data_IF_691150054670
#
_entry.id   IF_691150054670
#
_cell.length_a   1.000
_cell.length_b   1.000
_cell.length_c   1.000
_cell.angle_alpha   90.00
_cell.angle_beta   90.00
_cell.angle_gamma   90.00
#
_symmetry.space_group_name_H-M   'P 1'
#
loop_
_entity.id
_entity.type
_entity.pdbx_description
1 polymer ?
#
# COMPACT_ATOMS: atom_id res chain seq x y z
N UNK A 1 20.32 -7.67 2.61
CA UNK A 1 21.19 -6.31 3.00
C UNK A 1 22.53 -6.92 3.11
N UNK A 2 23.55 -6.49 2.34
CA UNK A 2 24.75 -6.30 2.54
C UNK A 2 25.49 -5.65 3.92
N UNK A 3 26.32 -6.48 4.42
CA UNK A 3 26.79 -5.89 5.45
C UNK A 3 28.12 -4.54 4.90
N UNK A 4 27.66 -4.01 4.48
CA UNK A 4 28.31 -2.63 3.59
C UNK A 4 27.25 -1.81 4.06
N UNK A 5 25.64 -2.09 4.09
CA UNK A 5 24.57 -1.00 3.96
C UNK A 5 23.99 -0.86 5.17
N UNK A 6 24.22 -1.82 6.55
CA UNK A 6 24.36 -1.72 7.73
C UNK A 6 25.41 -0.58 7.84
N UNK A 7 26.30 -0.36 7.64
CA UNK A 7 27.95 0.06 8.28
C UNK A 7 27.64 1.11 7.33
N UNK A 8 26.80 1.87 6.50
CA UNK A 8 26.76 3.25 5.65
C UNK A 8 26.58 4.05 6.68
N UNK A 9 27.91 5.63 6.53
CA UNK A 9 27.09 6.62 7.25
C UNK A 9 26.24 7.44 6.06
N UNK A 10 25.77 8.37 7.20
CA UNK A 10 24.70 9.27 6.60
C UNK A 10 25.35 9.91 4.65
N UNK A 11 26.43 10.19 5.12
CA UNK A 11 27.02 10.88 4.19
C UNK A 11 27.26 9.77 2.82
N UNK A 12 27.21 8.63 2.81
CA UNK A 12 27.21 7.26 2.43
C UNK A 12 26.23 7.23 1.57
N UNK A 13 24.95 7.21 2.43
CA UNK A 13 23.05 7.09 2.15
C UNK A 13 22.87 8.39 1.28
N UNK A 14 23.22 9.69 1.66
CA UNK A 14 23.25 10.84 0.29
C UNK A 14 23.77 10.66 -0.84
N UNK A 15 25.15 10.38 -0.79
CA UNK A 15 25.75 10.13 -1.84
C UNK A 15 24.54 8.94 -3.22
N UNK A 16 24.76 7.78 -2.60
CA UNK A 16 23.73 7.17 -2.92
C UNK A 16 22.16 7.28 -3.25
N UNK A 17 21.92 8.36 -2.37
CA UNK A 17 20.13 8.98 -2.52
C UNK A 17 20.50 10.18 -4.32
N UNK A 18 21.40 10.84 -4.09
CA UNK A 18 21.74 11.63 -5.20
C UNK A 18 22.24 10.70 -6.96
N UNK A 19 22.36 9.60 -6.70
CA UNK A 19 22.40 8.77 -8.07
C UNK A 19 20.66 8.73 -8.47
N UNK A 20 20.10 9.08 -7.83
CA UNK A 20 18.27 9.04 -7.82
C UNK A 20 17.63 10.31 -7.88
N UNK A 21 18.18 11.19 -7.04
CA UNK A 21 17.78 12.81 -7.30
C UNK A 21 19.32 13.76 -6.73
N UNK A 22 19.51 14.02 -8.03
CA UNK A 22 20.77 14.90 -7.72
C UNK A 22 20.87 15.81 -6.94
N UNK A 23 19.78 16.70 -6.98
CA UNK A 23 19.33 18.40 -6.46
C UNK A 23 19.40 17.83 -4.56
N UNK A 24 19.13 16.51 -3.81
CA UNK A 24 18.82 16.26 -2.98
C UNK A 24 20.20 16.59 -1.68
N UNK A 25 19.28 17.86 -1.01
CA UNK A 25 20.59 18.49 -0.06
C UNK A 25 20.76 18.02 1.40
N UNK A 26 21.78 17.97 1.88
CA UNK A 26 21.69 16.94 3.32
C UNK A 26 21.24 17.50 4.61
N UNK A 27 20.63 18.56 4.69
CA UNK A 27 19.75 19.67 5.50
C UNK A 27 18.59 19.32 5.49
N UNK A 28 17.87 18.69 4.04
CA UNK A 28 16.21 18.29 3.50
C UNK A 28 16.21 16.63 4.03
N UNK A 29 17.30 15.84 4.70
CA UNK A 29 16.80 14.56 4.73
C UNK A 29 17.77 14.04 6.30
N UNK A 30 16.78 13.38 7.06
CA UNK A 30 16.92 12.89 8.14
C UNK A 30 17.09 11.07 8.07
N UNK A 31 17.78 10.01 8.68
CA UNK A 31 18.02 8.87 8.70
C UNK A 31 16.99 8.92 9.91
N UNK A 32 16.15 8.28 9.65
CA UNK A 32 15.04 7.71 10.44
C UNK A 32 14.82 6.17 10.64
N UNK A 33 14.72 5.61 11.84
CA UNK A 33 14.79 4.29 12.16
C UNK A 33 13.19 3.73 11.35
N UNK A 34 13.96 2.68 10.47
CA UNK A 34 12.63 2.10 9.76
C UNK A 34 11.96 1.18 10.83
N UNK A 35 10.45 1.20 10.72
CA UNK A 35 9.48 0.85 11.56
C UNK A 35 9.99 -0.79 11.49
N UNK A 36 8.97 -1.45 12.47
CA UNK A 36 8.93 -3.04 12.57
C UNK A 36 8.43 -3.54 11.50
N UNK A 37 9.14 -4.48 11.03
CA UNK A 37 8.95 -5.01 9.69
C UNK A 37 7.61 -6.19 10.66
N UNK A 38 6.63 -6.44 9.62
CA UNK A 38 5.40 -7.67 10.20
C UNK A 38 5.44 -8.27 8.85
N UNK A 39 5.14 -9.30 9.09
CA UNK A 39 4.43 -10.28 8.30
C UNK A 39 3.49 -11.22 8.21
N UNK A 40 2.48 -11.09 7.64
CA UNK A 40 1.45 -11.91 7.55
C UNK A 40 1.37 -13.56 7.40
N UNK A 41 0.96 -14.25 8.81
CA UNK A 41 0.92 -15.39 8.83
C UNK A 41 -0.74 -15.48 8.76
N UNK A 42 -1.13 -16.68 7.91
CA UNK A 42 -2.70 -17.51 8.22
C UNK A 42 -2.55 -18.47 7.72
N UNK A 43 -3.84 -18.82 8.41
CA UNK A 43 -4.36 -20.68 7.70
C UNK A 43 -4.82 -20.52 6.59
N UNK A 44 -5.25 -20.83 5.76
CA UNK A 44 -5.70 -21.20 4.18
C UNK A 44 -5.90 -22.43 4.25
N UNK A 45 -7.33 -22.29 3.42
CA UNK A 45 -7.75 -23.69 2.78
C UNK A 45 -6.99 -24.40 2.22
N UNK A 46 -6.15 -23.52 1.10
CA UNK A 46 -5.11 -24.44 -0.67
C UNK A 46 -4.06 -25.13 0.40
N UNK A 47 -3.24 -24.04 1.35
CA UNK A 47 -2.03 -24.29 1.70
C UNK A 47 -2.12 -24.56 3.36
N UNK A 48 -2.97 -24.84 3.86
CA UNK A 48 -2.96 -25.08 5.24
C UNK A 48 -2.49 -24.08 6.45
N UNK A 49 -1.82 -24.73 7.31
CA UNK A 49 -1.45 -23.57 8.59
C UNK A 49 -0.54 -23.11 8.59
N UNK A 50 -0.58 -22.12 8.93
CA UNK A 50 0.36 -21.31 9.29
C UNK A 50 1.57 -20.42 7.76
N UNK A 51 0.52 -20.50 6.50
CA UNK A 51 0.71 -20.14 5.51
C UNK A 51 1.47 -18.27 5.74
N UNK A 52 2.67 -18.16 4.85
CA UNK A 52 3.26 -16.71 4.62
C UNK A 52 2.07 -16.06 3.44
N UNK A 53 2.03 -15.19 3.71
CA UNK A 53 1.35 -14.49 2.95
C UNK A 53 2.06 -13.61 2.17
N UNK A 54 1.91 -13.20 0.73
CA UNK A 54 2.49 -12.81 0.03
C UNK A 54 1.60 -11.48 -0.86
N UNK A 55 2.01 -10.06 -1.05
CA UNK A 55 1.37 -9.11 -1.34
C UNK A 55 1.12 -8.20 -0.51
N UNK A 56 -0.08 -7.43 -0.81
CA UNK A 56 -0.59 -6.27 -0.48
C UNK A 56 -1.69 -6.93 0.31
N UNK A 57 -2.55 -6.83 1.63
CA UNK A 57 -4.24 -7.13 2.12
C UNK A 57 -4.47 -5.99 2.96
N UNK A 58 -5.48 -5.61 2.64
CA UNK A 58 -6.55 -4.59 3.48
C UNK A 58 -7.16 -5.36 4.24
N UNK A 59 -7.15 -5.71 5.82
CA UNK A 59 -7.92 -5.85 6.94
C UNK A 59 -8.15 -4.84 7.74
N UNK A 60 -9.85 -5.23 7.80
CA UNK A 60 -10.66 -4.25 8.39
C UNK A 60 -11.27 -4.97 9.35
N UNK A 61 -11.28 -3.98 10.91
CA UNK A 61 -11.92 -4.59 12.02
C UNK A 61 -13.37 -4.60 11.55
N UNK A 62 -14.08 -5.43 12.60
CA UNK A 62 -15.13 -6.26 12.28
C UNK A 62 -16.57 -4.74 12.37
N UNK A 63 -15.59 -3.76 13.06
CA UNK A 63 -16.80 -2.85 13.33
C UNK A 63 -16.27 -1.17 12.59
N UNK A 64 -15.37 -1.77 11.32
CA UNK A 64 -14.63 -1.10 10.45
C UNK A 64 -14.16 0.88 11.09
N UNK A 65 -13.92 0.42 12.38
CA UNK A 65 -13.25 1.55 13.10
C UNK A 65 -11.13 1.77 12.72
N UNK A 66 -11.12 0.44 12.56
CA UNK A 66 -9.59 0.23 12.48
C UNK A 66 -9.22 -0.26 11.17
N UNK A 67 -8.71 0.04 9.87
CA UNK A 67 -8.20 -0.64 8.90
C UNK A 67 -6.42 -0.79 8.79
N UNK A 68 -6.26 -1.78 8.26
CA UNK A 68 -4.90 -1.67 8.03
C UNK A 68 -4.36 -2.14 6.48
N UNK A 69 -3.38 -1.87 6.22
CA UNK A 69 -2.99 -1.99 5.00
C UNK A 69 -1.27 -2.50 5.19
N UNK A 70 -0.93 -4.12 4.82
CA UNK A 70 -1.12 -5.12 5.43
C UNK A 70 0.39 -5.42 4.34
N UNK A 71 1.63 -6.00 4.08
CA UNK A 71 2.21 -6.63 3.21
C UNK A 71 2.86 -5.55 2.69
N UNK A 72 3.30 -5.33 1.49
CA UNK A 72 3.93 -4.78 0.43
C UNK A 72 3.51 -3.64 -0.20
N UNK A 73 3.93 -2.68 -0.15
CA UNK A 73 3.58 -1.30 -0.87
C UNK A 73 2.57 -1.75 -2.19
N UNK A 74 1.36 -1.16 -2.09
CA UNK A 74 0.33 -1.50 -3.68
C UNK A 74 1.45 -0.84 -4.25
N UNK A 75 1.43 -1.74 -5.47
CA UNK A 75 1.86 -1.18 -6.74
C UNK A 75 1.03 -0.04 -7.73
N UNK A 76 1.19 0.24 -8.47
CA UNK A 76 0.36 1.55 -9.02
C UNK A 76 -0.61 0.65 -9.92
N UNK A 77 -0.75 -0.43 -9.79
CA UNK A 77 -1.75 -1.44 -10.52
C UNK A 77 -2.68 -2.03 -9.56
N UNK A 78 -2.18 -2.16 -8.08
CA UNK A 78 -3.52 -2.21 -7.00
C UNK A 78 -3.81 -1.02 -6.11
N UNK A 79 -2.73 0.19 -6.34
CA UNK A 79 -3.37 1.33 -5.71
C UNK A 79 -4.50 1.62 -5.02
N UNK A 80 -5.25 1.68 -6.70
CA UNK A 80 -6.57 2.36 -7.24
C UNK A 80 -7.83 1.49 -6.38
N UNK A 81 -7.37 0.25 -7.13
CA UNK A 81 -8.84 -1.34 -5.97
C UNK A 81 -8.08 -0.78 -4.33
N UNK A 82 -7.28 -1.32 -4.08
CA UNK A 82 -7.26 -1.15 -2.23
C UNK A 82 -8.35 0.61 -1.98
N UNK A 83 -7.08 1.54 -2.25
CA UNK A 83 -8.35 3.02 -1.84
C UNK A 83 -9.94 2.36 -2.18
N UNK A 84 -10.37 2.49 -3.17
CA UNK A 84 -11.60 2.05 -3.21
C UNK A 84 -11.84 1.00 -2.55
N UNK A 85 -11.42 -0.14 -2.03
CA UNK A 85 -12.11 -0.87 -1.09
C UNK A 85 -12.19 -0.34 0.68
N UNK A 86 -11.21 0.39 0.99
CA UNK A 86 -11.62 1.62 1.58
C UNK A 86 -12.23 2.56 2.26
N UNK A 87 -12.13 2.94 0.77
CA UNK A 87 -13.56 4.10 0.83
C UNK A 87 -15.40 3.04 1.04
N UNK A 88 -15.33 1.99 0.22
CA UNK A 88 -16.72 1.80 0.21
C UNK A 88 -16.88 0.72 1.68
N UNK A 89 -15.32 0.06 2.23
CA UNK A 89 -16.14 -0.96 3.40
C UNK A 89 -16.09 0.26 4.69
N UNK A 90 -15.50 1.17 4.61
CA UNK A 90 -15.23 1.75 6.20
C UNK A 90 -15.81 2.95 5.95
N UNK A 91 -16.33 3.68 5.15
CA UNK A 91 -17.37 4.93 4.81
C UNK A 91 -18.29 5.02 3.81
N UNK A 92 -18.66 3.87 4.21
CA UNK A 92 -19.73 3.46 3.28
C UNK A 92 -20.99 4.48 3.30
N UNK A 93 -21.45 5.29 4.52
CA UNK A 93 -22.19 6.11 4.63
C UNK A 93 -22.07 7.48 3.88
N UNK A 94 -20.84 7.78 3.12
CA UNK A 94 -20.42 8.68 2.07
C UNK A 94 -20.26 8.10 0.49
N UNK A 95 -20.09 6.73 0.34
CA UNK A 95 -20.17 6.59 -0.78
C UNK A 95 -21.21 6.85 -1.51
N UNK A 96 -22.65 7.54 -0.92
CA UNK A 96 -23.61 8.17 -2.15
C UNK A 96 -23.45 9.12 -2.51
N UNK A 97 -22.75 10.60 -1.42
CA UNK A 97 -22.13 11.45 -2.06
C UNK A 97 -20.80 11.19 -2.99
N UNK A 98 -20.20 10.33 -2.53
CA UNK A 98 -19.01 10.64 -3.49
C UNK A 98 -19.10 10.00 -4.85
N UNK A 99 -20.28 8.87 -4.95
CA UNK A 99 -19.97 8.09 -6.74
C UNK A 99 -19.77 9.28 -7.66
N UNK A 100 -20.80 10.45 -7.45
CA UNK A 100 -20.66 11.28 -8.88
C UNK A 100 -19.52 11.37 -9.21
N UNK A 101 -18.16 11.86 -7.66
CA UNK A 101 -17.15 12.43 -7.94
C UNK A 101 -16.08 11.22 -8.30
N UNK A 102 -16.61 10.05 -7.69
CA UNK A 102 -15.52 8.59 -8.52
C UNK A 102 -15.86 8.29 -9.86
N UNK A 103 -17.21 8.24 -10.33
CA UNK A 103 -17.38 8.22 -11.48
C UNK A 103 -16.27 8.86 -12.88
N UNK A 104 -16.46 10.60 -12.32
CA UNK A 104 -15.71 11.51 -12.83
C UNK A 104 -14.38 10.76 -13.01
N UNK A 105 -13.70 10.49 -12.15
CA UNK A 105 -12.58 10.07 -12.27
C UNK A 105 -11.93 8.51 -12.49
N UNK A 106 -13.17 7.93 -12.41
CA UNK A 106 -13.11 6.36 -12.75
C UNK A 106 -14.81 6.02 -13.84
N UNK A 107 -14.36 6.54 -14.93
CA UNK A 107 -15.63 6.31 -15.59
C UNK A 107 -16.55 4.85 -15.22
N UNK A 108 -15.16 3.79 -15.13
CA UNK A 108 -16.11 2.55 -15.48
C UNK A 108 -15.99 1.40 -13.78
N UNK A 109 -16.34 3.02 -12.93
CA UNK A 109 -16.75 2.78 -10.93
C UNK A 109 -17.99 2.39 -11.17
N UNK A 110 -18.24 0.63 -10.46
CA UNK A 110 -19.57 0.51 -10.33
C UNK A 110 -20.00 -0.78 -11.88
N UNK A 111 -18.74 -0.70 -12.52
CA UNK A 111 -19.32 -1.22 -13.63
C UNK A 111 -18.01 -2.38 -13.92
N UNK A 112 -18.70 -3.67 -14.51
CA UNK A 112 -17.94 -5.04 -14.76
C UNK A 112 -17.03 -4.62 -16.34
N UNK A 113 -15.71 -4.29 -16.57
CA UNK A 113 -15.06 -4.21 -17.71
C UNK A 113 -15.38 -5.28 -18.44
N UNK A 114 -15.58 -6.70 -17.98
CA UNK A 114 -15.65 -7.81 -18.44
C UNK A 114 -17.04 -8.06 -18.87
N UNK A 115 -18.40 -7.76 -18.23
CA UNK A 115 -19.76 -8.03 -18.94
C UNK A 115 -19.88 -6.51 -19.50
N UNK A 116 -19.65 -5.27 -19.26
CA UNK A 116 -20.08 -4.48 -19.72
C UNK A 116 -19.38 -3.66 -20.95
N UNK A 117 -19.05 -4.71 -21.75
CA UNK A 117 -17.94 -3.99 -23.03
C UNK A 117 -18.89 -3.57 -24.17
N UNK A 118 -19.46 -2.23 -24.33
CA UNK A 118 -20.02 -1.46 -25.22
C UNK A 118 -18.64 -1.01 -25.71
#
# INVERSE_FOLDING_TARGET
YSIDQILMTKEGCMNHLRTFYPEAKDQDWELYTAGKRVQVIKDTEEYGKGYIQFGTEVVNSQDHTVIALLGESPGASTSVSVALEVLERNFAEYVPEWTPKLQEMIPSYGKSLIEDVD
#
